data_IF_175686554422
#
_entry.id   IF_175686554422
#
_cell.length_a   1.000
_cell.length_b   1.000
_cell.length_c   1.000
_cell.angle_alpha   90.00
_cell.angle_beta   90.00
_cell.angle_gamma   90.00
#
_symmetry.space_group_name_H-M   'P 1'
#
loop_
_entity.id
_entity.type
_entity.pdbx_description
1 polymer ?
#
# COMPACT_ATOMS: atom_id res chain seq x y z
N UNK A 1 -0.02 5.50 -3.72
CA UNK A 1 0.71 5.52 -4.11
C UNK A 1 0.99 6.32 -5.72
N UNK A 2 -0.24 5.65 -6.72
CA UNK A 2 -0.14 5.94 -8.02
C UNK A 2 -0.52 7.70 -8.29
N UNK A 3 -1.89 7.99 -7.01
CA UNK A 3 -2.14 9.69 -7.23
C UNK A 3 -1.34 10.57 -6.55
N UNK A 4 -0.46 10.13 -6.06
CA UNK A 4 0.77 10.95 -5.16
C UNK A 4 2.11 11.20 -6.03
N UNK A 5 2.25 10.02 -7.21
CA UNK A 5 3.44 10.31 -7.97
C UNK A 5 3.02 10.75 -8.98
N UNK A 6 1.65 10.63 -9.65
CA UNK A 6 1.13 10.96 -11.15
C UNK A 6 0.35 12.39 -10.59
N UNK A 7 0.67 13.15 -9.20
CA UNK A 7 -0.35 14.23 -8.36
C UNK A 7 0.09 15.14 -9.57
N UNK A 8 -1.19 15.78 -10.03
CA UNK A 8 -2.23 16.28 -10.77
C UNK A 8 -2.25 15.79 -12.29
N UNK A 9 -1.80 14.90 -12.98
CA UNK A 9 -2.07 14.09 -14.01
C UNK A 9 -3.72 13.55 -13.57
N UNK A 10 -4.71 13.16 -15.39
CA UNK A 10 -5.55 12.50 -15.34
C UNK A 10 -5.27 11.16 -15.08
N UNK A 11 -5.31 10.08 -13.83
CA UNK A 11 -4.97 9.17 -14.21
C UNK A 11 -6.06 7.97 -14.04
N UNK A 12 -6.34 6.77 -14.67
CA UNK A 12 -7.08 5.71 -14.36
C UNK A 12 -6.38 4.48 -13.59
N UNK A 13 -7.03 4.21 -12.49
CA UNK A 13 -6.32 2.53 -12.04
C UNK A 13 -6.94 1.81 -12.21
N UNK A 14 -5.75 0.41 -12.43
CA UNK A 14 -6.70 -0.78 -12.40
C UNK A 14 -5.93 -1.79 -11.48
N UNK A 15 -6.80 -2.12 -10.74
CA UNK A 15 -6.23 -2.34 -9.05
C UNK A 15 -6.36 -4.28 -9.38
N UNK A 16 -5.35 -4.48 -8.97
CA UNK A 16 -4.38 -5.66 -9.05
C UNK A 16 -4.52 -6.68 -7.44
N UNK A 17 -5.59 -7.79 -7.46
CA UNK A 17 -5.89 -8.43 -6.13
C UNK A 17 -3.87 -9.17 -5.66
N UNK A 18 -3.46 -8.95 -6.47
CA UNK A 18 -1.90 -9.70 -6.50
C UNK A 18 -0.84 -8.74 -6.95
N UNK A 19 0.73 -9.46 -6.60
CA UNK A 19 1.38 -8.56 -7.14
C UNK A 19 1.89 -9.52 -8.57
N UNK A 20 1.70 -11.05 -8.69
CA UNK A 20 1.35 -11.43 -10.02
C UNK A 20 0.75 -11.32 -10.79
N UNK A 21 -0.49 -10.96 -10.71
CA UNK A 21 -1.70 -10.08 -11.59
C UNK A 21 -1.48 -8.83 -12.46
N UNK A 22 -0.41 -8.07 -11.28
CA UNK A 22 -0.22 -7.00 -11.64
C UNK A 22 0.98 -6.97 -12.95
N UNK A 23 1.76 -8.07 -12.74
CA UNK A 23 2.76 -8.39 -13.70
C UNK A 23 2.25 -8.86 -14.99
N UNK A 24 1.25 -9.41 -14.63
CA UNK A 24 0.25 -10.54 -15.83
C UNK A 24 -0.19 -9.15 -16.65
N UNK A 25 -1.21 -8.12 -16.21
CA UNK A 25 -1.83 -7.30 -16.75
C UNK A 25 -1.10 -6.45 -17.57
N UNK A 26 0.68 -5.78 -16.77
CA UNK A 26 1.56 -5.27 -17.46
C UNK A 26 2.31 -5.92 -19.04
N UNK A 27 2.05 -7.04 -18.98
CA UNK A 27 2.61 -8.20 -19.79
C UNK A 27 1.54 -8.18 -21.20
N UNK A 28 0.34 -7.46 -20.78
CA UNK A 28 -0.58 -7.72 -21.70
C UNK A 28 -1.22 -6.48 -22.52
N UNK A 29 -1.21 -5.36 -21.97
CA UNK A 29 -1.09 -4.01 -22.29
C UNK A 29 0.27 -3.56 -21.64
N UNK A 30 1.08 -2.83 -23.12
CA UNK A 30 2.54 -2.40 -22.96
C UNK A 30 1.96 -0.71 -22.12
N UNK A 31 0.89 -0.24 -22.59
CA UNK A 31 1.01 0.97 -21.98
C UNK A 31 0.46 1.24 -20.57
N UNK A 32 0.22 0.32 -20.01
CA UNK A 32 0.43 0.40 -18.54
C UNK A 32 1.67 0.70 -18.05
N UNK A 33 1.04 1.78 -16.73
CA UNK A 33 2.40 2.03 -15.97
C UNK A 33 2.18 0.82 -14.49
N UNK A 34 3.12 0.18 -13.97
CA UNK A 34 3.43 -0.39 -12.77
C UNK A 34 3.79 0.66 -11.76
N UNK A 35 2.54 0.09 -10.28
CA UNK A 35 3.30 0.44 -9.44
C UNK A 35 3.45 -0.81 -8.41
N UNK A 36 4.92 -0.85 -7.85
CA UNK A 36 4.87 -1.97 -7.23
C UNK A 36 5.79 -1.74 -5.89
N UNK A 37 5.77 -2.52 -5.40
CA UNK A 37 6.31 -2.04 -3.56
C UNK A 37 7.02 -3.13 -3.69
N UNK A 38 7.99 -2.45 -3.28
CA UNK A 38 9.43 -3.44 -3.28
C UNK A 38 10.33 -3.25 -2.08
N UNK A 39 9.98 -2.43 -1.11
CA UNK A 39 10.63 -2.45 0.10
C UNK A 39 9.68 -1.48 1.33
N UNK A 40 9.50 -2.27 2.62
CA UNK A 40 8.88 -1.35 3.79
C UNK A 40 9.87 -1.16 4.71
N UNK A 41 9.87 0.24 5.06
CA UNK A 41 10.95 0.11 6.57
C UNK A 41 11.20 -0.67 7.58
N UNK A 42 9.67 -1.50 8.08
CA UNK A 42 9.18 -2.47 8.93
C UNK A 42 9.23 -3.62 8.59
N UNK A 43 9.02 -4.02 8.15
CA UNK A 43 8.75 -5.40 6.99
C UNK A 43 9.88 -5.87 6.08
N UNK A 44 11.25 -4.89 5.73
CA UNK A 44 12.22 -5.21 4.74
C UNK A 44 11.62 -5.44 3.49
N UNK A 45 12.59 -5.99 3.03
CA UNK A 45 12.34 -5.83 1.40
C UNK A 45 10.98 -7.34 0.57
N UNK A 46 10.82 -6.58 -0.12
CA UNK A 46 9.66 -7.77 -0.91
C UNK A 46 10.26 -8.41 -1.76
N UNK A 47 11.28 -9.68 -1.86
CA UNK A 47 12.11 -10.35 -2.11
C UNK A 47 10.80 -11.05 -3.55
N UNK A 48 9.65 -11.43 -3.63
CA UNK A 48 8.62 -11.94 -4.51
C UNK A 48 8.55 -10.92 -5.70
N UNK A 49 8.42 -9.43 -5.28
CA UNK A 49 8.02 -8.37 -6.30
C UNK A 49 9.49 -8.36 -6.85
N UNK A 50 10.88 -8.26 -6.02
CA UNK A 50 11.90 -8.34 -6.69
C UNK A 50 12.30 -9.34 -8.56
N UNK A 51 11.72 -10.24 -8.01
CA UNK A 51 12.07 -11.87 -8.29
C UNK A 51 10.74 -11.56 -9.52
N UNK A 52 9.47 -11.09 -9.70
CA UNK A 52 9.06 -11.02 -10.48
C UNK A 52 9.07 -9.85 -11.63
N UNK A 53 9.66 -8.79 -10.91
CA UNK A 53 10.68 -7.76 -11.71
C UNK A 53 11.93 -8.19 -12.67
N UNK A 54 12.43 -8.91 -12.18
CA UNK A 54 13.67 -9.42 -12.23
C UNK A 54 13.34 -10.96 -14.02
N UNK A 55 12.02 -11.58 -13.37
CA UNK A 55 11.81 -12.06 -14.73
C UNK A 55 11.00 -10.99 -15.74
N UNK A 56 10.52 -10.36 -15.25
CA UNK A 56 10.04 -9.32 -16.34
C UNK A 56 10.98 -8.40 -17.68
N UNK A 57 10.29 -7.51 -18.50
CA UNK A 57 10.76 -7.18 -19.31
C UNK A 57 10.64 -5.69 -18.97
N UNK A 58 10.30 -5.22 -17.63
CA UNK A 58 10.10 -4.37 -17.77
C UNK A 58 11.01 -3.20 -16.89
N UNK A 59 10.84 -2.17 -17.80
CA UNK A 59 12.33 -1.10 -17.15
C UNK A 59 11.64 0.32 -15.94
N UNK A 60 12.30 -0.13 -14.94
CA UNK A 60 12.57 1.47 -13.94
C UNK A 60 12.30 2.62 -14.72
N UNK A 61 10.71 2.98 -14.27
CA UNK A 61 10.96 4.52 -14.78
C UNK A 61 10.91 5.53 -13.33
N UNK A 62 10.70 5.09 -12.56
CA UNK A 62 10.79 6.02 -11.62
C UNK A 62 10.55 5.22 -9.78
N UNK A 63 10.64 6.56 -9.07
CA UNK A 63 10.44 5.53 -7.46
C UNK A 63 9.50 6.33 -6.74
N UNK A 64 8.48 6.04 -5.88
CA UNK A 64 8.03 7.14 -4.89
C UNK A 64 8.15 6.04 -3.59
N UNK A 65 8.26 7.43 -2.88
CA UNK A 65 8.60 7.15 -1.42
C UNK A 65 7.06 7.37 -0.31
N UNK A 66 6.44 6.06 0.37
CA UNK A 66 4.84 7.10 0.90
C UNK A 66 5.32 6.58 2.20
N UNK A 67 5.46 7.31 2.91
CA UNK A 67 4.96 7.03 4.52
C UNK A 67 3.15 6.25 4.65
N UNK A 68 3.40 5.19 5.85
CA UNK A 68 2.39 4.31 5.72
C UNK A 68 1.75 5.14 7.36
N UNK A 69 0.69 5.81 7.22
CA UNK A 69 -0.16 6.24 8.04
C UNK A 69 -1.85 5.83 7.91
N UNK A 70 -1.86 5.72 9.49
CA UNK A 70 -2.90 4.64 9.59
C UNK A 70 -3.62 5.88 10.53
N UNK A 71 -5.36 5.79 10.25
CA UNK A 71 -6.69 6.46 11.03
C UNK A 71 -7.23 5.26 11.69
N UNK A 72 -8.18 5.43 13.04
CA UNK A 72 -9.11 4.36 12.99
C UNK A 72 -10.45 5.56 12.62
N UNK A 73 -10.93 5.02 11.64
CA UNK A 73 -12.69 5.03 10.48
C UNK A 73 -13.57 4.40 11.06
N UNK A 74 -14.61 4.98 11.63
CA UNK A 74 -15.71 4.63 11.41
C UNK A 74 -17.24 4.84 10.43
N UNK A 75 -18.11 4.07 10.55
CA UNK A 75 -19.61 5.04 10.10
C UNK A 75 -19.82 6.34 10.57
N UNK A 76 -20.20 7.51 10.25
CA UNK A 76 -21.01 8.11 10.67
C UNK A 76 -21.47 8.31 11.92
N UNK A 77 -21.43 9.65 12.87
CA UNK A 77 -21.88 9.70 14.08
C UNK A 77 -21.60 8.67 14.94
N UNK A 78 -20.56 7.69 15.11
CA UNK A 78 -19.77 6.62 16.21
C UNK A 78 -18.64 7.72 16.76
N UNK A 79 -18.78 7.07 18.41
CA UNK A 79 -17.33 7.56 18.83
C UNK A 79 -16.37 6.16 18.94
N UNK A 80 -15.35 6.30 19.42
CA UNK A 80 -14.66 5.39 19.98
C UNK A 80 -15.04 4.87 21.28
N UNK A 81 -15.86 5.25 22.18
CA UNK A 81 -16.31 4.60 23.03
C UNK A 81 -17.93 3.44 22.46
N UNK A 82 -18.49 3.98 21.76
CA UNK A 82 -19.38 2.50 20.84
C UNK A 82 -18.52 1.89 20.32
N UNK A 83 -17.54 1.83 20.04
CA UNK A 83 -16.33 0.45 19.46
C UNK A 83 -16.50 -0.01 20.29
N UNK A 84 -16.55 -1.72 19.53
CA UNK A 84 -16.09 -3.02 20.07
C UNK A 84 -15.00 -3.49 19.01
N UNK A 85 -15.11 -3.14 17.91
CA UNK A 85 -13.75 -3.95 16.86
C UNK A 85 -13.02 -3.51 15.91
N UNK A 86 -11.91 -3.27 15.78
CA UNK A 86 -10.94 -2.74 15.06
C UNK A 86 -10.82 -3.78 14.35
N UNK A 87 -10.84 -3.68 13.02
CA UNK A 87 -10.84 -4.14 11.71
C UNK A 87 -9.70 -4.21 10.82
N UNK A 88 -8.87 -5.06 10.72
CA UNK A 88 -7.58 -4.49 9.20
C UNK A 88 -6.63 -5.68 9.15
N UNK A 89 -5.74 -5.47 8.22
CA UNK A 89 -4.50 -6.41 7.95
C UNK A 89 -4.15 -6.95 8.92
N UNK A 90 -3.40 -7.86 9.28
CA UNK A 90 -2.78 -7.97 10.68
C UNK A 90 -1.51 -7.60 11.27
N UNK A 91 -0.95 -6.84 9.70
CA UNK A 91 0.30 -6.13 9.81
C UNK A 91 -0.35 -4.66 10.57
N UNK A 92 -1.06 -4.32 9.93
CA UNK A 92 -1.86 -2.75 10.14
C UNK A 92 -2.32 -3.00 11.67
N UNK A 93 -2.60 -3.99 12.41
CA UNK A 93 -3.34 -4.61 13.58
C UNK A 93 -1.64 -4.02 14.40
N UNK A 94 -1.20 -4.93 14.22
CA UNK A 94 0.59 -4.60 14.60
C UNK A 94 1.01 -3.54 15.03
N UNK A 95 1.02 -2.95 13.42
CA UNK A 95 1.67 -1.50 13.73
C UNK A 95 1.06 -0.36 14.44
N UNK A 96 -0.57 -0.54 15.04
CA UNK A 96 -1.27 0.25 15.32
C UNK A 96 -1.23 -0.29 17.30
N UNK A 97 -0.21 -1.22 17.64
CA UNK A 97 -0.38 -1.91 18.85
C UNK A 97 -0.44 -1.14 20.00
N UNK A 98 0.49 0.34 20.32
CA UNK A 98 0.32 0.97 20.97
C UNK A 98 -0.95 2.09 21.44
N UNK A 99 -1.64 2.26 20.19
CA UNK A 99 -3.08 3.09 20.45
C UNK A 99 -3.95 1.62 20.46
N UNK A 100 -3.98 0.52 20.24
CA UNK A 100 -4.75 -0.85 20.60
C UNK A 100 -4.68 -1.04 22.11
N UNK A 101 -3.65 -0.66 22.60
CA UNK A 101 -3.32 -1.29 23.89
C UNK A 101 -4.23 -0.34 24.73
N UNK A 102 -4.32 1.14 24.42
CA UNK A 102 -5.06 2.58 25.36
C UNK A 102 -6.45 2.12 25.06
N UNK A 103 -6.50 1.42 23.81
CA UNK A 103 -8.17 1.13 23.98
C UNK A 103 -8.78 -0.62 24.00
N UNK A 104 -8.88 -0.84 25.03
CA UNK A 104 -8.48 -2.42 25.41
C UNK A 104 -10.01 -2.70 25.17
N UNK A 105 -10.93 -2.00 25.07
CA UNK A 105 -12.44 -2.47 24.35
C UNK A 105 -12.38 -2.27 22.95
N UNK A 106 -11.39 -2.24 22.08
CA UNK A 106 -11.33 -2.50 20.84
C UNK A 106 -10.81 -3.83 20.57
N UNK A 107 -11.18 -4.90 20.76
CA UNK A 107 -11.11 -6.75 19.94
C UNK A 107 -10.32 -6.16 18.51
N UNK A 108 -9.35 -6.73 18.25
CA UNK A 108 -8.34 -6.64 16.94
C UNK A 108 -9.18 -7.86 16.02
N UNK A 109 -9.76 -7.82 15.05
CA UNK A 109 -10.57 -8.42 14.23
C UNK A 109 -9.39 -8.29 12.60
N UNK A 110 -8.86 -9.71 12.41
CA UNK A 110 -7.78 -9.88 11.58
C UNK A 110 -8.89 -9.93 9.96
N UNK A 111 -8.06 -8.88 9.13
CA UNK A 111 -8.91 -9.36 7.67
C UNK A 111 -7.99 -9.05 6.69
N UNK A 112 -8.35 -9.77 5.26
CA UNK A 112 -7.56 -9.44 4.03
C UNK A 112 -6.68 -8.50 3.90
N UNK A 113 -7.23 -7.73 3.95
CA UNK A 113 -6.59 -5.95 3.80
C UNK A 113 -7.27 -4.77 4.56
N UNK A 114 -6.20 -3.93 4.56
CA UNK A 114 -6.87 -2.77 5.28
C UNK A 114 -7.93 -1.26 4.48
N UNK A 115 -7.95 -1.32 2.98
CA UNK A 115 -8.80 -0.47 2.57
C UNK A 115 -10.12 -1.50 2.64
N UNK A 116 -10.43 -2.84 2.16
CA UNK A 116 -11.41 -3.89 2.44
C UNK A 116 -11.83 -3.63 3.47
N UNK A 117 -11.39 -3.58 4.99
CA UNK A 117 -12.00 -3.67 5.93
C UNK A 117 -12.91 -2.59 5.98
N UNK A 118 -12.25 -1.20 5.62
CA UNK A 118 -13.45 0.17 5.42
C UNK A 118 -14.63 -0.32 4.61
N UNK A 119 -14.11 -0.67 3.49
CA UNK A 119 -15.29 -0.78 2.41
C UNK A 119 -16.41 -1.86 3.15
N UNK A 120 -16.48 -2.91 3.66
CA UNK A 120 -16.67 -3.87 4.50
C UNK A 120 -17.81 -3.12 5.24
N UNK A 121 -17.11 -2.43 6.31
CA UNK A 121 -17.66 -1.85 7.24
C UNK A 121 -18.91 -0.93 6.72
N UNK A 122 -18.40 0.00 5.52
CA UNK A 122 -19.42 0.73 4.95
C UNK A 122 -20.30 0.31 4.05
N UNK A 123 -20.18 -0.86 3.20
CA UNK A 123 -21.49 -1.65 2.64
C UNK A 123 -22.05 -2.26 3.34
N UNK A 124 -21.37 -2.80 4.47
CA UNK A 124 -22.74 -3.53 5.29
C UNK A 124 -23.24 -2.73 6.58
N UNK A 125 -22.86 -1.51 6.80
CA UNK A 125 -23.21 -0.50 7.65
C UNK A 125 -23.16 -1.00 9.37
N UNK A 126 -21.65 -1.91 9.14
CA UNK A 126 -21.63 -2.60 10.95
C UNK A 126 -21.34 -1.39 11.85
N UNK A 127 -22.44 -1.65 13.08
CA UNK A 127 -22.26 -0.67 14.09
C UNK A 127 -21.20 -1.32 14.90
N UNK A 128 -20.64 -0.78 15.66
CA UNK A 128 -19.37 -0.87 16.31
C UNK A 128 -17.98 -1.27 16.42
N UNK A 129 -18.04 -1.33 15.01
CA UNK A 129 -16.95 -1.43 14.35
C UNK A 129 -15.52 -0.42 13.89
N UNK A 130 -14.44 0.07 13.34
CA UNK A 130 -13.86 0.54 13.29
C UNK A 130 -12.51 0.06 12.08
N UNK A 131 -12.74 0.25 11.02
CA UNK A 131 -10.93 0.20 9.96
C UNK A 131 -10.23 0.88 10.79
N UNK A 132 -8.75 0.40 10.61
CA UNK A 132 -7.41 1.02 10.53
C UNK A 132 -6.78 0.43 9.09
N UNK A 133 -6.97 1.99 8.39
CA UNK A 133 -6.89 1.73 7.22
C UNK A 133 -6.31 3.38 6.96
N UNK A 134 -5.73 3.13 5.48
CA UNK A 134 -5.41 4.65 5.58
C UNK A 134 -6.20 5.26 5.23
N UNK A 135 -5.99 6.84 5.19
CA UNK A 135 -6.83 8.13 5.16
C UNK A 135 -7.22 8.16 3.93
N UNK A 136 -7.04 7.65 2.94
CA UNK A 136 -7.44 7.83 1.27
C UNK A 136 -8.73 6.60 1.19
N UNK A 137 -8.31 5.49 2.44
CA UNK A 137 -9.78 4.62 2.13
C UNK A 137 -11.05 4.74 2.96
N UNK A 138 -10.42 5.95 4.08
CA UNK A 138 -11.51 5.87 4.98
C UNK A 138 -12.44 7.08 4.34
N UNK A 139 -12.07 8.01 3.71
CA UNK A 139 -12.58 9.38 3.12
C UNK A 139 -13.27 8.33 1.59
N UNK A 140 -13.13 7.60 0.72
CA UNK A 140 -13.58 6.91 -0.14
C UNK A 140 -14.61 5.64 -0.21
N UNK A 141 -14.71 5.31 1.21
CA UNK A 141 -15.80 4.73 1.93
C UNK A 141 -17.00 5.47 2.36
N UNK A 142 -16.32 6.56 2.46
CA UNK A 142 -17.91 7.98 3.66
C UNK A 142 -17.33 7.64 5.00
N UNK A 143 -16.37 6.93 5.50
CA UNK A 143 -16.12 6.54 7.07
C UNK A 143 -15.46 7.89 7.64
N UNK A 144 -16.15 8.17 8.76
CA UNK A 144 -16.00 9.03 10.16
C UNK A 144 -14.13 8.50 10.34
N UNK A 145 -13.33 9.77 10.17
CA UNK A 145 -12.53 9.53 11.05
C UNK A 145 -11.91 10.11 12.61
N UNK A 146 -11.82 9.01 13.24
CA UNK A 146 -11.97 8.96 14.57
C UNK A 146 -10.96 9.56 15.53
N UNK A 147 -9.41 8.82 14.86
CA UNK A 147 -7.97 9.30 15.53
C UNK A 147 -7.16 9.35 14.13
N UNK A 148 -6.60 10.41 14.07
CA UNK A 148 -4.98 10.22 12.87
C UNK A 148 -3.88 9.87 12.99
N UNK A 149 -3.32 9.43 12.66
CA UNK A 149 -1.44 8.83 13.06
C UNK A 149 -1.50 7.99 13.94
N UNK A 150 -2.03 6.62 13.73
CA UNK A 150 -2.16 5.56 14.89
C UNK A 150 -1.17 4.75 15.28
N UNK A 151 -1.07 4.67 14.13
CA UNK A 151 0.75 3.89 14.30
C UNK A 151 1.85 3.78 15.45
N UNK A 152 2.14 2.97 15.53
CA UNK A 152 2.80 3.32 16.95
C UNK A 152 4.50 3.47 16.19
N UNK A 153 5.00 3.36 15.21
CA UNK A 153 6.44 4.15 14.63
C UNK A 153 5.83 5.03 13.20
N UNK A 154 6.09 6.55 13.36
CA UNK A 154 6.16 7.34 12.57
C UNK A 154 6.64 7.39 11.33
N UNK A 155 7.87 6.57 11.44
CA UNK A 155 9.10 6.31 10.24
C UNK A 155 8.74 5.06 9.49
N UNK A 156 7.60 4.87 9.41
CA UNK A 156 7.03 3.52 8.23
C UNK A 156 6.83 4.11 6.96
N UNK A 157 7.61 3.75 6.33
CA UNK A 157 7.69 4.26 4.82
C UNK A 157 7.64 2.92 3.86
N UNK A 158 7.21 2.93 2.61
CA UNK A 158 7.17 1.99 1.45
C UNK A 158 7.68 2.69 0.41
N UNK A 159 8.42 1.86 -0.15
CA UNK A 159 9.31 2.30 -1.16
C UNK A 159 8.83 1.49 -2.74
N UNK A 160 8.17 2.25 -3.40
CA UNK A 160 7.44 1.65 -4.81
C UNK A 160 8.37 2.44 -6.15
N UNK A 161 8.57 0.84 -6.66
CA UNK A 161 9.19 1.65 -8.26
C UNK A 161 7.64 1.33 -9.01
N UNK A 162 8.18 2.65 -9.95
CA UNK A 162 7.70 2.70 -10.89
C UNK A 162 7.91 2.15 -12.56
N UNK A 163 7.13 1.23 -13.20
CA UNK A 163 7.77 0.08 -14.23
C UNK A 163 7.16 0.27 -15.16
N UNK A 164 7.32 0.27 -16.24
CA UNK A 164 6.49 0.35 -17.68
C UNK A 164 7.71 -0.85 -18.81
N UNK A 165 6.88 -0.43 -19.93
CA UNK A 165 7.30 -1.76 -21.00
C UNK A 165 8.24 -0.66 -21.49
N UNK A 166 9.55 -1.18 -22.16
CA UNK A 166 10.29 -0.24 -22.53
C UNK A 166 10.28 0.44 -24.14
N UNK A 167 9.43 -0.10 -24.45
CA UNK A 167 8.87 0.82 -25.06
C UNK A 167 8.10 2.23 -25.03
N UNK A 168 7.58 2.31 -23.73
CA UNK A 168 6.40 3.54 -22.90
C UNK A 168 7.54 4.02 -21.98
N UNK A 169 8.60 3.66 -21.60
CA UNK A 169 9.79 3.53 -20.72
C UNK A 169 10.66 4.79 -21.71
N UNK A 170 10.59 4.55 -22.87
CA UNK A 170 11.57 5.63 -23.76
C UNK A 170 10.84 6.30 -23.89
N UNK A 171 9.67 6.75 -24.11
CA UNK A 171 8.77 7.68 -24.74
C UNK A 171 8.21 8.84 -22.92
N UNK A 172 8.45 7.98 -22.11
CA UNK A 172 8.31 9.13 -20.61
C UNK A 172 9.81 9.30 -20.14
N UNK A 173 9.63 10.74 -20.52
CA UNK A 173 11.35 11.53 -20.15
C UNK A 173 11.28 11.36 -18.87
N UNK A 174 12.48 10.70 -18.38
CA UNK A 174 12.77 11.30 -16.98
C UNK A 174 12.71 12.36 -15.96
N UNK A 175 11.96 12.48 -14.96
CA UNK A 175 12.00 13.95 -14.18
C UNK A 175 13.51 14.29 -14.03
N UNK A 176 14.18 15.31 -14.47
CA UNK A 176 15.15 15.80 -14.54
C UNK A 176 16.01 15.95 -13.42
N UNK A 177 15.54 15.30 -12.23
CA UNK A 177 16.09 15.07 -10.72
C UNK A 177 16.91 14.26 -10.11
N UNK A 178 16.47 12.66 -11.24
CA UNK A 178 16.20 11.40 -10.44
C UNK A 178 17.48 10.54 -11.35
N UNK A 179 18.24 10.60 -12.51
CA UNK A 179 18.85 9.28 -12.69
C UNK A 179 20.30 9.36 -11.94
N UNK A 180 19.87 9.30 -10.84
CA UNK A 180 20.87 8.99 -9.77
C UNK A 180 21.16 7.86 -9.14
N UNK A 181 20.53 6.81 -9.31
CA UNK A 181 19.90 5.55 -8.71
C UNK A 181 20.12 4.45 -9.76
N UNK A 182 21.20 3.39 -9.80
CA UNK A 182 20.70 2.23 -10.57
C UNK A 182 19.98 1.30 -9.50
N UNK A 183 19.37 0.42 -10.19
CA UNK A 183 18.85 -0.99 -9.30
C UNK A 183 19.20 -2.34 -9.99
N UNK A 184 19.97 -2.98 -9.29
CA UNK A 184 21.06 -4.21 -9.55
C UNK A 184 20.20 -5.43 -9.12
N UNK A 185 19.90 -6.42 -9.71
CA UNK A 185 19.21 -7.63 -9.18
C UNK A 185 20.26 -8.56 -9.76
N UNK A 186 20.45 -9.66 -8.50
CA UNK A 186 21.42 -10.87 -8.87
C UNK A 186 21.38 -11.81 -8.14
N UNK A 187 21.85 -13.04 -8.78
CA UNK A 187 21.60 -14.57 -7.97
C UNK A 187 22.99 -14.88 -7.84
N UNK A 188 23.60 -15.20 -6.56
CA UNK A 188 24.74 -15.68 -6.34
C UNK A 188 24.42 -17.23 -6.93
N UNK A 189 25.63 -18.06 -6.95
CA UNK A 189 25.65 -19.59 -6.83
C UNK A 189 25.67 -19.94 -5.73
N UNK A 190 25.21 -20.95 -4.64
CA UNK A 190 25.40 -21.48 -3.78
C UNK A 190 26.59 -22.46 -4.15
N UNK A 191 27.93 -22.19 -3.77
CA UNK A 191 29.17 -22.38 -3.59
C UNK A 191 29.22 -23.16 -1.98
N UNK A 192 28.85 -23.89 -1.39
CA UNK A 192 29.20 -24.36 0.25
C UNK A 192 30.89 -23.76 0.09
N UNK A 193 31.18 -23.16 0.83
CA UNK A 193 32.63 -22.72 1.15
C UNK A 193 32.74 -23.52 2.97
#
# INVERSE_FOLDING_TARGET
>A
AAREYFKGEDIETVECDTFPLLFEALSCDASMIGIVAIENTIAGSLLQNHELLRLSNLQIVGEQKLRISHVLAALPDQTIDQLTEADSHPIALMQCEQFLRRHPNLKMTEKFDTAGSAKEIAEQNLLGHAAICGEYAATLYGLNILEKGIETNKRNFTRFLIVADPVIAHELKPREESLNKSSIVFTLPHTQG
#
